data_IF_010836925336
#
_entry.id   IF_010836925336
#
_cell.length_a   1.000
_cell.length_b   1.000
_cell.length_c   1.000
_cell.angle_alpha   90.00
_cell.angle_beta   90.00
_cell.angle_gamma   90.00
#
_symmetry.space_group_name_H-M   'P 1'
#
loop_
_entity.id
_entity.type
_entity.pdbx_description
1 polymer ?
#
# COMPACT_ATOMS: atom_id res chain seq x y z
N UNK A 1 16.27 11.16 4.37
CA UNK A 1 15.36 10.56 4.02
C UNK A 1 15.92 9.96 2.50
N UNK A 2 14.90 8.68 2.55
CA UNK A 2 15.57 7.81 0.97
C UNK A 2 13.63 7.59 0.41
N UNK A 3 14.43 7.08 -0.70
CA UNK A 3 13.22 6.61 -1.79
C UNK A 3 12.62 5.95 -2.31
N UNK A 4 11.28 5.22 -2.84
CA UNK A 4 11.22 4.47 -4.15
C UNK A 4 10.12 4.38 -4.45
N UNK A 5 10.23 3.68 -5.80
CA UNK A 5 8.54 3.54 -6.27
C UNK A 5 8.38 1.93 -6.95
N UNK A 6 7.60 1.18 -6.45
CA UNK A 6 6.78 -0.06 -6.98
C UNK A 6 6.34 0.57 -7.56
N UNK A 7 6.47 -0.10 -9.11
CA UNK A 7 5.22 -0.38 -10.28
C UNK A 7 4.76 -1.76 -10.44
N UNK A 8 3.43 -1.48 -10.03
CA UNK A 8 2.49 -2.67 -9.79
C UNK A 8 1.85 -3.18 -10.93
N UNK A 9 2.47 -2.73 -12.14
CA UNK A 9 2.47 -3.29 -13.45
C UNK A 9 1.97 -5.80 -13.52
N UNK A 10 3.64 -5.67 -13.22
CA UNK A 10 3.52 -7.42 -13.21
C UNK A 10 2.40 -8.11 -12.36
N UNK A 11 1.84 -7.25 -10.88
CA UNK A 11 0.81 -7.80 -10.17
C UNK A 11 -0.56 -7.42 -10.87
N UNK A 12 -0.08 -6.61 -11.49
CA UNK A 12 -2.05 -6.00 -12.63
C UNK A 12 -1.98 -7.07 -14.01
N UNK A 13 -0.91 -7.64 -13.96
CA UNK A 13 -1.09 -8.58 -15.77
C UNK A 13 -0.97 -10.18 -14.88
N UNK A 14 0.06 -10.83 -13.65
CA UNK A 14 -1.22 -11.29 -13.39
C UNK A 14 -2.15 -11.84 -12.86
N UNK A 15 -2.59 -10.71 -11.86
CA UNK A 15 -4.28 -10.84 -11.74
C UNK A 15 -5.31 -10.50 -13.23
N UNK A 16 -4.99 -9.98 -14.19
CA UNK A 16 -5.63 -10.13 -15.24
C UNK A 16 -5.78 -11.56 -16.13
N UNK A 17 -4.44 -12.21 -15.93
CA UNK A 17 -4.20 -13.28 -16.49
C UNK A 17 -4.80 -14.67 -15.73
N UNK A 18 -4.97 -14.35 -14.14
CA UNK A 18 -5.44 -15.71 -13.58
C UNK A 18 -7.19 -15.33 -12.62
N UNK A 19 -8.08 -15.49 -13.33
CA UNK A 19 -9.32 -15.14 -12.59
C UNK A 19 -9.27 -15.62 -11.28
N UNK A 20 -8.71 -16.64 -10.67
CA UNK A 20 -9.27 -17.21 -9.36
C UNK A 20 -7.83 -16.54 -8.34
N UNK A 21 -8.39 -15.90 -7.52
CA UNK A 21 -7.57 -14.92 -6.48
C UNK A 21 -6.90 -16.26 -5.77
N UNK A 22 -5.77 -16.17 -5.18
CA UNK A 22 -4.89 -17.65 -4.59
C UNK A 22 -5.34 -17.56 -3.01
N UNK A 23 -5.37 -18.06 -2.79
CA UNK A 23 -5.45 -18.27 -0.94
C UNK A 23 -3.67 -18.20 -0.73
N UNK A 24 -2.86 -17.77 -0.23
CA UNK A 24 -1.37 -17.99 0.63
C UNK A 24 -1.01 -19.20 0.81
N UNK A 25 -1.77 -20.10 2.10
CA UNK A 25 -1.40 -21.27 2.49
C UNK A 25 -1.99 -22.73 1.63
N UNK A 26 -3.34 -21.78 1.19
CA UNK A 26 -4.11 -23.40 0.49
C UNK A 26 -3.85 -23.21 -0.80
N UNK A 27 -3.62 -22.45 -1.52
CA UNK A 27 -3.36 -22.66 -2.96
C UNK A 27 -1.51 -22.57 -3.32
N UNK A 28 -0.79 -22.99 -2.98
CA UNK A 28 0.49 -23.07 -2.89
C UNK A 28 0.96 -22.87 -4.67
N UNK A 29 0.44 -23.96 -5.27
CA UNK A 29 1.06 -24.10 -6.73
C UNK A 29 0.30 -22.51 -7.32
N UNK A 30 -0.96 -22.05 -6.99
CA UNK A 30 -1.18 -20.77 -7.59
C UNK A 30 -0.47 -19.41 -7.14
N UNK A 31 -0.34 -19.52 -6.26
CA UNK A 31 0.11 -18.13 -5.11
C UNK A 31 1.90 -18.33 -5.35
N UNK A 32 2.74 -19.60 -5.42
CA UNK A 32 3.92 -19.19 -5.77
C UNK A 32 4.49 -18.76 -6.87
N UNK A 33 3.98 -18.04 -8.08
CA UNK A 33 4.63 -17.53 -9.28
C UNK A 33 4.01 -15.97 -8.79
N UNK A 34 3.32 -15.81 -8.00
CA UNK A 34 2.96 -14.48 -7.85
C UNK A 34 3.56 -14.05 -6.81
N UNK A 35 3.95 -14.84 -5.23
CA UNK A 35 4.91 -14.79 -4.41
C UNK A 35 6.17 -14.16 -5.39
N UNK A 36 7.04 -14.79 -5.96
CA UNK A 36 7.83 -14.76 -6.63
C UNK A 36 7.94 -13.21 -7.15
N UNK A 37 6.38 -12.45 -7.79
CA UNK A 37 6.50 -11.05 -8.39
C UNK A 37 6.98 -10.13 -7.62
N UNK A 38 5.92 -10.61 -6.53
CA UNK A 38 5.96 -9.74 -5.25
C UNK A 38 7.59 -9.49 -4.00
N UNK A 39 8.52 -10.84 -4.77
CA UNK A 39 9.95 -10.82 -3.88
C UNK A 39 10.66 -9.85 -4.70
N UNK A 40 10.46 -10.14 -6.23
CA UNK A 40 11.41 -9.54 -6.44
C UNK A 40 11.46 -7.70 -7.21
N UNK A 41 9.91 -7.51 -6.97
CA UNK A 41 9.14 -6.06 -6.37
C UNK A 41 9.50 -5.76 -4.73
N UNK A 42 10.07 -6.57 -3.93
CA UNK A 42 10.01 -5.72 -2.44
C UNK A 42 11.40 -5.66 -2.50
N UNK A 43 12.19 -6.42 -2.90
CA UNK A 43 13.84 -6.83 -2.92
C UNK A 43 14.48 -5.86 -2.80
N UNK A 44 14.59 -4.26 -3.47
CA UNK A 44 15.07 -3.12 -2.99
C UNK A 44 14.83 -2.59 -1.80
N UNK A 45 13.57 -2.91 -1.67
CA UNK A 45 12.78 -2.07 -0.19
C UNK A 45 13.61 -2.24 0.92
N UNK A 46 14.20 -1.28 1.51
CA UNK A 46 15.10 -1.54 2.83
C UNK A 46 14.48 -1.76 3.92
N UNK A 47 15.03 -2.50 5.02
CA UNK A 47 14.26 -2.83 6.28
C UNK A 47 14.52 -1.60 6.97
N UNK A 48 13.33 -0.53 7.00
CA UNK A 48 13.63 0.51 7.70
C UNK A 48 12.50 1.03 7.92
N UNK A 49 12.55 1.53 9.42
CA UNK A 49 11.65 3.06 9.31
C UNK A 49 11.06 4.01 7.72
N UNK A 50 9.35 3.79 8.42
CA UNK A 50 9.57 5.40 7.12
C UNK A 50 7.74 4.50 6.50
N UNK A 51 7.39 5.60 5.80
CA UNK A 51 5.58 6.06 5.31
C UNK A 51 6.14 4.92 3.90
N UNK A 52 4.59 4.51 3.53
CA UNK A 52 4.62 4.49 1.76
C UNK A 52 2.86 4.52 1.77
N UNK A 53 2.33 5.16 0.33
CA UNK A 53 1.57 5.63 -0.40
C UNK A 53 1.46 4.74 -1.20
N UNK A 54 -0.10 3.81 -1.48
CA UNK A 54 -0.50 3.24 -2.45
C UNK A 54 -1.06 4.48 -3.49
N UNK A 55 -1.05 4.72 -4.62
CA UNK A 55 -1.41 5.56 -5.53
C UNK A 55 -1.55 4.90 -6.92
N UNK A 56 -2.70 5.35 -7.53
CA UNK A 56 -3.10 6.08 -8.75
C UNK A 56 -2.55 6.48 -9.39
N UNK A 57 -1.25 6.28 -10.40
CA UNK A 57 -0.69 7.26 -11.19
C UNK A 57 -1.35 7.47 -12.35
N UNK A 58 -1.99 6.85 -12.83
CA UNK A 58 -2.74 6.46 -14.09
C UNK A 58 -4.14 7.34 -14.04
N UNK A 59 -4.30 8.07 -15.24
CA UNK A 59 -5.72 8.94 -15.08
C UNK A 59 -6.16 9.73 -14.19
N UNK A 60 -7.05 9.68 -12.98
CA UNK A 60 -7.77 11.04 -12.56
C UNK A 60 -6.61 11.33 -11.11
N UNK A 61 -5.71 10.70 -11.22
CA UNK A 61 -4.17 10.84 -10.67
C UNK A 61 -4.68 10.84 -8.88
N UNK A 62 -4.59 9.50 -8.44
CA UNK A 62 -4.97 9.54 -7.10
C UNK A 62 -4.16 8.80 -5.90
N UNK A 63 -4.09 9.05 -4.83
CA UNK A 63 -3.57 9.58 -3.42
C UNK A 63 -5.23 7.93 -2.81
N UNK A 64 -4.57 6.62 -2.93
CA UNK A 64 -5.45 5.70 -2.25
C UNK A 64 -5.07 5.38 -0.62
N UNK A 65 -4.22 5.29 -0.10
CA UNK A 65 -3.82 4.78 1.12
C UNK A 65 -2.54 5.09 1.09
N UNK A 66 -2.26 5.69 2.59
CA UNK A 66 -0.96 6.05 3.48
C UNK A 66 -0.71 4.91 4.47
N UNK A 67 0.29 4.24 4.95
CA UNK A 67 0.42 3.39 5.71
C UNK A 67 1.84 3.79 6.31
N UNK A 68 1.77 3.18 7.39
CA UNK A 68 3.70 3.29 8.26
C UNK A 68 4.52 2.10 8.74
N UNK A 69 5.59 2.22 8.64
CA UNK A 69 6.24 1.40 9.56
C UNK A 69 7.59 1.68 10.49
N UNK A 70 8.24 0.74 11.47
CA UNK A 70 8.93 0.80 12.46
C UNK A 70 9.37 -0.54 12.09
N UNK A 71 10.65 -0.15 12.35
CA UNK A 71 11.97 -1.11 12.39
C UNK A 71 12.36 -0.97 13.83
N UNK A 72 11.66 -0.66 14.76
CA UNK A 72 12.19 -0.53 15.91
C UNK A 72 11.23 -2.34 16.66
N UNK A 73 10.06 -2.61 15.07
CA UNK A 73 9.33 -3.31 15.38
C UNK A 73 10.15 -4.43 14.40
N UNK A 74 9.24 -5.80 14.41
CA UNK A 74 9.49 -6.88 13.14
C UNK A 74 8.79 -6.00 11.49
N UNK A 75 7.83 -4.84 11.87
CA UNK A 75 7.18 -4.45 10.83
C UNK A 75 7.77 -2.92 10.18
N UNK A 76 8.80 -3.09 9.35
CA UNK A 76 9.78 -2.60 8.72
C UNK A 76 9.20 -2.10 7.16
N UNK A 77 9.62 -1.03 6.46
CA UNK A 77 8.97 -0.80 5.49
C UNK A 77 8.66 -1.75 4.71
N UNK A 78 9.92 -2.75 4.38
CA UNK A 78 9.71 -4.14 3.42
C UNK A 78 8.93 -4.96 3.96
N UNK A 79 8.60 -5.30 4.55
CA UNK A 79 7.41 -6.32 5.14
C UNK A 79 6.71 -5.54 4.91
N UNK A 80 6.35 -4.64 5.72
CA UNK A 80 4.71 -3.87 5.43
C UNK A 80 4.30 -3.42 4.18
N UNK A 81 4.89 -3.58 3.02
CA UNK A 81 4.80 -3.39 1.60
C UNK A 81 4.29 -4.95 1.31
N UNK A 82 5.32 -5.73 1.49
CA UNK A 82 5.04 -7.24 0.94
C UNK A 82 3.73 -7.80 2.02
N UNK A 83 3.67 -7.54 2.94
CA UNK A 83 2.01 -7.80 3.48
C UNK A 83 1.11 -7.52 2.86
N UNK A 84 1.22 -5.99 2.91
CA UNK A 84 0.27 -5.18 2.55
C UNK A 84 -0.06 -6.11 1.17
N UNK A 85 0.60 -5.79 0.21
CA UNK A 85 0.39 -6.58 -1.48
C UNK A 85 -0.38 -7.45 -0.81
N UNK A 86 0.21 -8.32 -0.09
CA UNK A 86 0.00 -10.00 -0.13
C UNK A 86 -1.51 -10.89 0.19
N UNK A 87 -1.99 -9.61 1.59
CA UNK A 87 -2.95 -9.92 1.88
C UNK A 87 -4.00 -8.53 1.05
N UNK A 88 -3.74 -7.89 0.42
CA UNK A 88 -4.77 -7.27 -0.39
C UNK A 88 -4.55 -7.27 -1.60
N UNK A 89 -4.96 -8.78 -2.16
CA UNK A 89 -4.85 -9.53 -3.56
C UNK A 89 -6.31 -8.91 -3.90
N UNK A 90 -7.43 -8.54 -3.36
CA UNK A 90 -8.58 -8.07 -3.83
C UNK A 90 -8.77 -6.42 -4.62
N UNK A 91 -7.54 -5.92 -3.78
CA UNK A 91 -7.38 -4.66 -5.05
C UNK A 91 -7.15 -4.93 -6.58
N UNK A 92 -5.85 -5.53 -6.46
CA UNK A 92 -5.67 -5.85 -7.70
C UNK A 92 -6.73 -7.24 -8.62
N UNK A 93 -7.48 -7.68 -7.99
CA UNK A 93 -8.50 -8.43 -8.75
C UNK A 93 -9.62 -7.38 -8.74
N UNK A 94 -10.02 -6.78 -8.21
CA UNK A 94 -10.86 -5.95 -8.29
C UNK A 94 -10.84 -4.47 -9.08
N UNK A 95 -9.71 -4.51 -9.85
CA UNK A 95 -9.26 -4.02 -10.67
C UNK A 95 -9.83 -4.53 -11.92
N UNK A 96 -9.70 -5.53 -12.00
CA UNK A 96 -9.91 -6.31 -13.32
C UNK A 96 -11.30 -6.74 -13.71
N UNK A 97 -12.16 -6.93 -12.51
CA UNK A 97 -13.57 -7.85 -12.59
C UNK A 97 -13.85 -7.69 -11.52
N UNK A 98 -15.68 -7.57 -11.40
CA UNK A 98 -16.59 -7.15 -10.84
C UNK A 98 -16.59 -6.85 -9.11
N UNK A 99 -16.32 -6.07 -8.52
CA UNK A 99 -15.36 -5.82 -7.26
C UNK A 99 -16.63 -6.50 -5.97
N UNK A 100 -17.83 -6.98 -6.23
CA UNK A 100 -18.75 -7.44 -5.22
C UNK A 100 -18.45 -8.82 -5.99
N UNK A 101 -18.56 -9.33 -6.94
CA UNK A 101 -17.60 -10.61 -6.97
C UNK A 101 -16.35 -11.11 -6.46
N UNK A 102 -15.91 -10.23 -6.72
CA UNK A 102 -14.22 -10.41 -6.04
C UNK A 102 -14.66 -10.25 -4.40
N UNK A 103 -15.95 -9.65 -4.01
CA UNK A 103 -15.69 -9.61 -2.35
C UNK A 103 -16.18 -11.05 -1.77
N UNK A 104 -17.33 -11.34 -2.82
CA UNK A 104 -17.78 -12.60 -2.45
C UNK A 104 -17.38 -13.99 -2.71
N UNK A 105 -16.78 -14.13 -3.28
CA UNK A 105 -15.17 -15.16 -3.46
C UNK A 105 -14.12 -15.47 -2.79
N UNK A 106 -13.59 -14.02 -2.55
CA UNK A 106 -13.23 -14.28 -0.86
C UNK A 106 -13.54 -14.63 0.26
N UNK A 107 -14.87 -13.45 -0.13
CA UNK A 107 -15.72 -14.21 1.66
C UNK A 107 -16.11 -15.93 1.60
N UNK A 108 -16.54 -16.27 1.03
CA UNK A 108 -16.49 -17.88 0.53
C UNK A 108 -15.23 -18.82 0.43
N UNK A 109 -13.87 -18.44 0.20
CA UNK A 109 -12.80 -18.54 -0.02
C UNK A 109 -12.27 -19.05 1.63
N UNK A 110 -12.16 -17.36 2.39
CA UNK A 110 -12.35 -17.84 3.81
C UNK A 110 -13.62 -17.78 4.77
N UNK A 111 -14.42 -18.58 4.37
CA UNK A 111 -15.27 -19.66 4.99
C UNK A 111 -15.51 -18.29 5.79
N UNK A 112 -16.64 -17.35 5.27
CA UNK A 112 -17.21 -15.59 5.42
C UNK A 112 -16.14 -15.27 6.89
N UNK A 113 -14.78 -15.59 7.03
CA UNK A 113 -14.13 -14.64 8.06
C UNK A 113 -13.73 -13.33 7.55
N UNK A 114 -13.12 -12.59 8.35
CA UNK A 114 -11.95 -11.65 7.76
C UNK A 114 -13.15 -10.38 6.74
N UNK A 115 -14.28 -10.25 6.82
CA UNK A 115 -15.19 -9.49 6.30
C UNK A 115 -14.65 -7.83 5.78
N UNK A 116 -14.21 -7.63 7.20
CA UNK A 116 -14.00 -6.19 7.16
C UNK A 116 -12.63 -5.98 6.42
N UNK A 117 -11.64 -6.61 6.66
CA UNK A 117 -10.46 -6.67 6.03
C UNK A 117 -10.26 -6.77 4.09
N UNK A 118 -11.74 -7.67 4.02
CA UNK A 118 -11.42 -7.78 2.31
C UNK A 118 -12.28 -6.47 2.39
N UNK A 119 -13.09 -5.92 3.32
CA UNK A 119 -13.58 -4.83 2.23
C UNK A 119 -12.45 -3.33 2.27
N UNK A 120 -11.76 -3.11 3.65
CA UNK A 120 -10.84 -2.32 3.65
C UNK A 120 -9.68 -3.09 2.64
N UNK A 121 -9.29 -4.16 1.75
CA UNK A 121 -8.71 -4.14 0.57
C UNK A 121 -9.00 -3.74 -0.63
N UNK A 122 -10.75 -3.85 -1.14
CA UNK A 122 -11.21 -3.39 -1.24
C UNK A 122 -11.26 -2.09 -1.89
N UNK A 123 -10.94 -1.42 -1.18
CA UNK A 123 -11.12 0.04 -0.88
C UNK A 123 -10.15 0.64 -1.60
N UNK A 124 -8.49 -0.50 -1.63
CA UNK A 124 -7.15 0.33 -2.66
C UNK A 124 -7.40 -0.35 -4.00
N UNK A 125 -8.71 -0.64 -4.17
CA UNK A 125 -8.93 -0.81 -6.01
C UNK A 125 -7.83 0.06 -6.99
N UNK A 126 -8.01 -0.35 -7.68
CA UNK A 126 -7.37 0.79 -9.57
C UNK A 126 -5.59 1.46 -8.59
N UNK A 127 -5.10 0.87 -7.11
CA UNK A 127 -3.69 1.16 -6.87
C UNK A 127 -2.73 0.63 -8.64
N UNK A 128 -1.82 1.35 -8.78
CA UNK A 128 -0.99 1.69 -10.02
C UNK A 128 0.28 1.14 -9.50
N UNK A 129 0.94 1.80 -8.43
CA UNK A 129 2.54 2.60 -7.82
C UNK A 129 2.22 2.36 -6.21
N UNK A 130 3.22 1.88 -5.34
CA UNK A 130 3.36 2.32 -4.27
C UNK A 130 4.71 2.71 -4.26
N UNK A 131 4.96 4.24 -3.62
CA UNK A 131 5.53 4.92 -3.27
C UNK A 131 6.01 4.85 -1.73
N UNK A 132 7.24 4.60 -1.59
CA UNK A 132 8.17 4.49 0.08
C UNK A 132 9.15 5.73 0.22
N UNK A 133 9.20 6.00 1.53
CA UNK A 133 9.56 7.40 2.39
C UNK A 133 10.22 6.46 2.96
N UNK A 134 11.75 6.49 3.40
CA UNK A 134 11.99 5.53 4.47
C UNK A 134 12.97 6.77 5.11
N UNK A 135 13.55 6.68 6.61
CA UNK A 135 14.39 7.22 6.92
C UNK A 135 15.39 6.38 7.64
N UNK A 136 16.98 6.97 7.45
CA UNK A 136 18.08 6.36 8.18
C UNK A 136 18.21 6.40 9.47
N UNK A 137 17.79 7.82 10.07
CA UNK A 137 17.62 7.99 11.31
C UNK A 137 16.67 7.25 12.16
N UNK A 138 17.41 7.01 13.54
CA UNK A 138 16.57 6.23 14.57
C UNK A 138 15.35 7.47 14.73
N UNK A 139 14.21 6.95 14.51
CA UNK A 139 12.55 7.89 14.85
C UNK A 139 11.75 6.98 15.67
N UNK A 140 11.40 7.65 16.64
CA UNK A 140 10.53 7.00 17.67
C UNK A 140 9.03 6.50 17.11
N UNK A 141 8.56 5.00 17.44
CA UNK A 141 7.69 4.83 17.05
C UNK A 141 6.36 6.18 16.97
N UNK A 142 6.11 6.89 18.51
CA UNK A 142 5.14 7.98 18.35
C UNK A 142 5.57 8.77 17.38
N UNK A 143 6.41 9.34 16.69
CA UNK A 143 6.86 10.08 15.71
C UNK A 143 6.43 9.76 14.21
N UNK A 144 6.54 8.26 14.36
CA UNK A 144 6.13 7.76 12.59
C UNK A 144 4.91 7.77 12.77
N UNK A 145 4.15 7.46 13.97
CA UNK A 145 3.04 7.36 13.88
C UNK A 145 1.76 9.09 13.98
N UNK A 146 2.79 9.90 14.41
CA UNK A 146 2.16 11.09 14.46
C UNK A 146 2.08 12.12 12.75
N UNK A 147 3.19 11.49 12.54
CA UNK A 147 3.64 11.75 10.72
C UNK A 147 2.27 11.07 9.93
N UNK A 148 2.26 9.92 9.46
CA UNK A 148 1.53 9.73 9.65
C UNK A 148 -0.17 9.98 9.62
N UNK A 149 -0.37 10.35 10.54
CA UNK A 149 -1.83 10.92 11.02
C UNK A 149 -1.66 12.71 10.15
N UNK A 150 -0.51 13.23 10.20
CA UNK A 150 -0.58 14.25 9.68
C UNK A 150 -0.44 14.18 8.23
N UNK A 151 -0.18 13.15 7.59
CA UNK A 151 0.20 13.18 5.97
C UNK A 151 -1.06 12.45 5.77
N UNK A 152 -2.62 11.56 6.51
CA UNK A 152 -3.52 11.39 6.14
C UNK A 152 -4.46 12.51 6.16
N UNK A 153 -4.34 13.23 7.09
CA UNK A 153 -4.99 14.82 7.18
C UNK A 153 -4.84 15.69 5.95
N UNK A 154 -3.44 15.86 5.57
CA UNK A 154 -3.64 16.59 4.47
C UNK A 154 -3.15 16.39 2.75
N UNK A 155 -3.16 14.58 2.82
CA UNK A 155 -3.32 14.36 1.48
C UNK A 155 -4.65 14.01 1.13
N UNK A 156 -5.63 13.22 2.08
CA UNK A 156 -7.16 13.20 2.34
C UNK A 156 -6.93 11.50 1.38
N UNK A 157 -6.47 10.57 1.75
CA UNK A 157 -6.42 9.17 0.95
C UNK A 157 -7.57 8.41 1.06
N UNK A 158 -8.15 8.21 0.24
CA UNK A 158 -9.62 7.55 -0.62
C UNK A 158 -10.07 6.67 0.59
N UNK A 159 -8.75 5.37 1.17
CA UNK A 159 -8.90 4.19 1.58
C UNK A 159 -8.36 4.24 3.40
N UNK A 160 -7.99 5.02 3.63
CA UNK A 160 -7.98 5.40 5.00
C UNK A 160 -9.19 6.01 5.70
N UNK A 161 -9.53 5.74 6.79
CA UNK A 161 -10.21 6.49 7.26
C UNK A 161 -10.20 7.90 8.09
N UNK A 162 -10.80 8.86 7.66
CA UNK A 162 -10.52 10.21 7.85
C UNK A 162 -10.44 10.72 9.31
N UNK A 163 -9.68 11.68 9.34
CA UNK A 163 -9.08 12.00 10.72
C UNK A 163 -9.98 13.21 11.18
N UNK A 164 -11.35 13.60 11.67
CA UNK A 164 -12.15 14.74 12.06
C UNK A 164 -11.25 15.95 12.69
N UNK A 165 -9.98 15.25 13.21
CA UNK A 165 -8.99 16.42 13.90
C UNK A 165 -7.43 16.55 13.16
N UNK A 166 -7.13 17.46 12.89
CA UNK A 166 -5.86 17.89 12.65
C UNK A 166 -4.97 17.35 13.26
N UNK A 167 -3.95 17.29 13.17
CA UNK A 167 -3.26 16.13 14.11
C UNK A 167 -2.36 17.53 15.59
N UNK A 168 -2.03 17.24 16.96
CA UNK A 168 -2.15 17.86 17.47
C UNK A 168 -0.62 18.55 17.43
N UNK A 169 0.30 18.14 16.52
CA UNK A 169 1.53 18.85 16.71
C UNK A 169 1.85 19.25 14.73
N UNK A 170 2.23 21.18 15.17
CA UNK A 170 2.69 21.63 14.00
C UNK A 170 3.79 21.67 13.49
N UNK A 171 4.68 20.68 14.09
CA UNK A 171 6.34 20.69 14.15
C UNK A 171 7.01 20.08 13.91
N UNK A 172 6.66 19.15 13.41
CA UNK A 172 7.44 18.09 12.47
C UNK A 172 7.89 18.41 11.37
N UNK A 173 8.93 19.51 11.04
CA UNK A 173 9.55 19.79 10.10
C UNK A 173 9.77 18.54 8.65
N UNK A 174 9.94 16.93 9.49
CA UNK A 174 9.90 15.85 8.70
C UNK A 174 8.88 15.59 8.28
N UNK A 175 7.46 15.61 8.88
CA UNK A 175 6.16 16.06 7.77
C UNK A 175 5.99 16.24 6.63
N UNK A 176 6.11 17.39 6.89
CA UNK A 176 6.47 18.67 5.43
C UNK A 176 7.57 17.85 4.78
N UNK A 177 8.61 17.43 5.30
CA UNK A 177 9.82 16.94 4.37
C UNK A 177 9.21 15.58 3.74
N UNK A 178 8.61 14.95 4.37
CA UNK A 178 7.67 13.44 3.57
C UNK A 178 6.85 13.54 2.87
N UNK A 179 5.95 15.17 2.58
CA UNK A 179 4.85 15.12 2.07
C UNK A 179 5.37 15.80 0.84
N UNK A 180 6.41 17.17 0.80
CA UNK A 180 6.83 16.86 -0.39
C UNK A 180 7.37 16.45 -1.21
N UNK A 181 8.60 15.23 -0.58
CA UNK A 181 9.26 14.31 -1.64
C UNK A 181 7.71 13.82 -1.92
N UNK A 182 7.15 13.16 -1.36
CA UNK A 182 6.26 12.32 -1.74
C UNK A 182 5.07 12.77 -2.95
N UNK A 183 5.02 13.91 -3.11
CA UNK A 183 4.08 15.38 -3.95
C UNK A 183 5.25 15.04 -4.90
N UNK A 184 6.42 15.46 -5.21
CA UNK A 184 7.39 15.47 -6.32
C UNK A 184 7.24 14.18 -6.90
N UNK A 185 7.27 12.94 -6.04
CA UNK A 185 7.74 11.66 -6.23
C UNK A 185 6.22 11.16 -7.35
N UNK A 186 5.26 11.68 -7.12
CA UNK A 186 4.38 11.26 -7.33
C UNK A 186 3.62 12.19 -8.64
N UNK A 187 4.14 13.59 -8.51
CA UNK A 187 3.94 14.32 -10.14
C UNK A 187 4.92 13.91 -11.28
N UNK A 188 5.94 13.35 -10.91
CA UNK A 188 6.92 12.58 -11.95
C UNK A 188 6.52 11.38 -12.20
N UNK A 189 5.56 10.68 -11.93
CA UNK A 189 5.47 8.95 -12.22
C UNK A 189 3.83 9.53 -12.95
N UNK A 190 3.19 10.65 -12.24
CA UNK A 190 2.13 10.96 -12.88
C UNK A 190 2.13 11.22 -14.55
N UNK A 191 2.91 11.70 -15.00
CA UNK A 191 3.62 12.33 -16.21
C UNK A 191 4.08 11.55 -17.18
N UNK A 192 4.44 10.18 -16.68
CA UNK A 192 5.42 9.35 -17.42
C UNK A 192 4.32 7.94 -17.70
N UNK A 193 3.14 7.92 -17.04
CA UNK A 193 2.07 6.62 -17.64
C UNK A 193 0.91 7.09 -18.51
#
# INVERSE_FOLDING_TARGET
MISGILDLKRIHQYAKCNKEIPHRTNDKAIYRPLKSIIDDLVFYVPEISGWYFWVNANGLKQIIYVGKSDANTEWNLKKRIEEGISEGLEAFWGTHYDKQEVFETMLKKYNYKYENNHKKALKKTGVTHIIWIGTRDNIASFDIKEIEKYLIFNLQPTANSQHKKKAQYTEFADSEIVKNQFEEIFEEISFNG
#
